data_IF_169464909550
#
_entry.id   IF_169464909550
#
_cell.length_a   1.000
_cell.length_b   1.000
_cell.length_c   1.000
_cell.angle_alpha   90.00
_cell.angle_beta   90.00
_cell.angle_gamma   90.00
#
_symmetry.space_group_name_H-M   'P 1'
#
loop_
_entity.id
_entity.type
_entity.pdbx_description
1 polymer ?
#
# COMPACT_ATOMS: atom_id res chain seq x y z
N UNK A 1 -0.48 -16.40 -4.97
CA UNK A 1 0.07 -14.82 -4.80
C UNK A 1 0.68 -15.45 -3.36
N UNK A 2 2.03 -14.73 -3.04
CA UNK A 2 2.63 -15.34 -2.04
C UNK A 2 2.78 -13.88 -0.66
N UNK A 3 3.52 -12.95 -0.74
CA UNK A 3 4.13 -11.74 0.01
C UNK A 3 4.24 -10.90 -0.34
N UNK A 4 4.56 -9.80 0.58
CA UNK A 4 5.04 -8.12 -0.29
C UNK A 4 5.77 -8.33 1.14
N UNK A 5 6.96 -7.95 0.76
CA UNK A 5 8.18 -7.97 1.57
C UNK A 5 8.72 -6.52 1.83
N UNK A 6 8.52 -5.53 3.07
CA UNK A 6 8.81 -4.20 3.16
C UNK A 6 9.36 -4.07 4.53
N UNK A 7 10.90 -3.70 3.94
CA UNK A 7 12.00 -3.89 5.08
C UNK A 7 11.88 -4.70 6.03
N UNK A 8 11.09 -4.96 7.05
CA UNK A 8 11.32 -5.81 8.00
C UNK A 8 10.64 -6.75 8.25
N UNK A 9 9.06 -6.13 7.67
CA UNK A 9 7.80 -6.95 7.75
C UNK A 9 7.43 -7.69 6.28
N UNK A 10 6.87 -9.02 6.85
CA UNK A 10 6.25 -10.03 5.71
C UNK A 10 5.14 -9.85 5.38
N UNK A 11 4.21 -9.63 4.25
CA UNK A 11 2.77 -9.37 4.78
C UNK A 11 1.97 -10.46 3.59
N UNK A 12 1.80 -11.50 4.59
CA UNK A 12 1.24 -12.24 3.68
C UNK A 12 -0.32 -12.10 2.88
N UNK A 13 0.10 -12.43 1.78
CA UNK A 13 -1.39 -12.00 1.06
C UNK A 13 -1.97 -13.03 0.19
N UNK A 14 -1.72 -14.36 0.53
CA UNK A 14 -2.35 -15.75 0.74
C UNK A 14 -4.10 -15.49 0.80
N UNK A 15 -4.59 -15.94 0.43
CA UNK A 15 -6.24 -15.99 0.58
C UNK A 15 -7.06 -14.18 0.10
N UNK A 16 -6.44 -13.29 -0.15
CA UNK A 16 -6.85 -12.37 -1.14
C UNK A 16 -6.71 -12.84 -2.80
N UNK A 17 -8.03 -13.17 -2.89
CA UNK A 17 -8.54 -14.01 -4.12
C UNK A 17 -8.39 -12.75 -5.33
N UNK A 18 -8.90 -11.79 -4.89
CA UNK A 18 -8.76 -10.24 -5.82
C UNK A 18 -7.90 -9.73 -6.10
N UNK A 19 -6.44 -10.56 -5.62
CA UNK A 19 -5.25 -9.99 -5.67
C UNK A 19 -5.00 -11.01 -6.76
N UNK A 20 -5.02 -10.64 -8.37
CA UNK A 20 -4.92 -11.73 -9.73
C UNK A 20 -3.62 -11.43 -10.20
N UNK A 21 -3.41 -10.30 -10.44
CA UNK A 21 -2.16 -10.23 -11.15
C UNK A 21 -0.73 -9.88 -10.81
N UNK A 22 0.45 -10.13 -10.77
CA UNK A 22 1.65 -9.15 -10.34
C UNK A 22 1.56 -8.15 -10.36
N UNK A 23 1.23 -7.48 -11.67
CA UNK A 23 1.46 -6.14 -12.13
C UNK A 23 0.35 -5.13 -10.74
N UNK A 24 -0.21 -5.88 -9.94
CA UNK A 24 -1.55 -5.48 -8.81
C UNK A 24 -0.58 -5.37 -7.33
N UNK A 25 -0.06 -6.69 -7.34
CA UNK A 25 0.80 -7.14 -6.79
C UNK A 25 2.20 -5.90 -5.95
N UNK A 26 2.59 -5.33 -7.26
CA UNK A 26 3.53 -4.52 -7.03
C UNK A 26 2.86 -3.15 -7.56
N UNK A 27 2.24 -2.81 -7.62
CA UNK A 27 1.42 -1.67 -7.34
C UNK A 27 1.29 -1.25 -5.86
N UNK A 28 0.72 -2.22 -5.11
CA UNK A 28 0.51 -2.50 -3.43
C UNK A 28 1.49 -1.85 -3.31
N UNK A 29 2.58 -2.80 -3.78
CA UNK A 29 3.67 -2.55 -2.75
C UNK A 29 4.38 -1.31 -2.66
N UNK A 30 4.32 -0.76 -4.48
CA UNK A 30 4.66 0.77 -4.24
C UNK A 30 3.32 1.54 -3.42
N UNK A 31 2.40 1.69 -3.20
CA UNK A 31 1.85 2.14 -2.55
C UNK A 31 1.96 2.10 -1.33
N UNK A 32 2.25 0.73 -0.55
CA UNK A 32 2.39 1.14 1.16
C UNK A 32 3.83 1.59 0.97
N UNK A 33 4.92 1.53 -0.02
CA UNK A 33 5.93 1.88 -0.20
C UNK A 33 5.64 3.62 0.07
N UNK A 34 5.16 4.35 -0.60
CA UNK A 34 4.51 5.48 -1.01
C UNK A 34 4.11 6.52 0.66
N UNK A 35 2.89 5.44 0.93
CA UNK A 35 2.39 5.57 1.85
C UNK A 35 3.42 5.74 3.70
N UNK A 36 4.82 4.40 3.48
CA UNK A 36 5.36 4.73 4.76
C UNK A 36 6.46 5.97 4.60
N UNK A 37 6.95 6.40 3.34
CA UNK A 37 8.00 7.64 3.22
C UNK A 37 7.33 9.16 2.91
N UNK A 38 6.17 9.16 2.63
CA UNK A 38 5.42 10.31 2.70
C UNK A 38 5.33 11.13 3.67
N UNK A 39 5.13 10.73 4.48
CA UNK A 39 4.79 10.79 6.23
C UNK A 39 5.69 10.53 7.31
N UNK A 40 6.89 10.76 8.09
CA UNK A 40 7.55 10.29 9.38
C UNK A 40 6.67 10.39 10.15
N UNK A 41 5.44 10.74 10.71
CA UNK A 41 4.50 10.61 11.80
C UNK A 41 4.45 9.36 12.24
N UNK A 42 4.64 9.66 13.86
CA UNK A 42 3.87 7.77 14.44
C UNK A 42 2.36 7.83 14.51
N UNK A 43 1.93 8.51 13.72
CA UNK A 43 0.49 8.49 13.63
C UNK A 43 0.01 8.71 12.82
N UNK A 44 -0.65 8.22 12.03
CA UNK A 44 -1.46 8.11 10.72
C UNK A 44 -2.90 7.89 10.78
N UNK A 45 -3.77 9.13 10.07
CA UNK A 45 -4.83 8.71 9.26
C UNK A 45 -4.51 7.92 8.31
N UNK A 46 -5.12 6.57 8.27
CA UNK A 46 -4.67 5.74 7.03
C UNK A 46 -5.71 5.78 6.07
N UNK A 47 -6.71 6.01 6.39
CA UNK A 47 -8.21 6.65 5.40
C UNK A 47 -7.89 7.59 4.58
N UNK A 48 -7.84 8.71 5.35
CA UNK A 48 -7.38 9.97 4.38
C UNK A 48 -6.49 9.65 4.16
N UNK A 49 -5.48 9.51 4.35
CA UNK A 49 -3.75 9.04 3.19
C UNK A 49 -4.22 8.08 2.04
N UNK A 50 -5.52 7.10 2.17
CA UNK A 50 -5.78 6.37 1.03
C UNK A 50 -6.23 7.27 -0.32
N UNK A 51 -7.43 8.01 0.43
CA UNK A 51 -8.18 8.68 -0.26
C UNK A 51 -7.42 9.80 -0.99
N UNK A 52 -6.56 10.21 -0.38
CA UNK A 52 -5.21 11.40 -1.12
C UNK A 52 -4.19 10.98 -1.54
N UNK A 53 -4.34 9.39 -1.92
CA UNK A 53 -3.20 8.72 -2.45
C UNK A 53 -4.16 8.58 -4.26
N UNK A 54 -5.13 8.17 -3.86
CA UNK A 54 -6.10 7.72 -5.39
C UNK A 54 -6.00 8.85 -6.00
N UNK A 55 -6.54 9.76 -4.94
CA UNK A 55 -6.93 10.99 -6.26
C UNK A 55 -5.19 11.45 -6.61
N UNK A 56 -4.27 11.37 -6.06
CA UNK A 56 -3.06 11.56 -6.61
C UNK A 56 -2.63 10.74 -7.98
N UNK A 57 -3.39 9.47 -7.95
CA UNK A 57 -2.86 8.60 -9.09
C UNK A 57 -4.03 9.20 -10.30
N UNK A 58 -5.53 9.47 -10.10
CA UNK A 58 -6.46 10.19 -10.84
C UNK A 58 -5.71 11.23 -11.45
N UNK A 59 -4.99 11.77 -10.60
CA UNK A 59 -4.35 13.15 -11.05
C UNK A 59 -3.36 13.15 -12.08
N UNK A 60 -2.23 12.71 -11.55
CA UNK A 60 -1.23 12.07 -11.81
C UNK A 60 -0.67 11.29 -12.82
N UNK A 61 -1.77 10.13 -12.58
CA UNK A 61 -1.42 9.04 -13.57
C UNK A 61 -0.67 7.85 -12.25
N UNK A 62 -0.96 6.78 -12.50
CA UNK A 62 0.16 6.04 -11.84
C UNK A 62 1.75 6.02 -11.69
N UNK A 63 2.26 6.60 -12.67
CA UNK A 63 3.60 6.45 -13.01
C UNK A 63 4.89 6.75 -11.80
N UNK A 64 3.64 8.01 -11.14
CA UNK A 64 4.58 8.48 -9.97
C UNK A 64 5.10 7.98 -8.87
N UNK A 65 4.08 6.45 -8.58
CA UNK A 65 4.26 5.39 -7.84
C UNK A 65 5.48 4.78 -7.58
N UNK A 66 5.88 4.55 -9.73
CA UNK A 66 6.81 3.87 -9.89
C UNK A 66 8.41 3.99 -9.24
N UNK A 67 9.07 2.86 -8.93
CA UNK A 67 10.70 3.27 -8.49
C UNK A 67 11.57 2.23 -9.30
N UNK A 68 12.71 2.76 -9.92
CA UNK A 68 13.35 2.07 -10.56
C UNK A 68 14.41 1.11 -9.44
N UNK A 69 14.04 1.81 -8.49
CA UNK A 69 15.10 0.67 -7.13
C UNK A 69 14.88 -0.26 -7.12
N UNK A 70 13.42 -1.10 -7.34
CA UNK A 70 13.01 -2.43 -7.26
C UNK A 70 13.11 -2.92 -8.38
N UNK A 71 14.25 -3.99 -8.72
CA UNK A 71 14.58 -4.60 -10.28
C UNK A 71 13.68 -5.60 -10.56
N UNK A 72 13.14 -5.92 -9.65
CA UNK A 72 11.98 -7.20 -10.17
C UNK A 72 10.70 -6.72 -10.24
N UNK A 73 10.40 -5.42 -9.59
CA UNK A 73 9.16 -5.18 -10.03
C UNK A 73 8.63 -4.55 -11.17
N UNK A 74 7.30 -4.64 -11.93
CA UNK A 74 7.32 -4.06 -13.42
C UNK A 74 6.64 -2.71 -13.07
N UNK A 75 7.16 -1.99 -14.69
CA UNK A 75 6.84 -0.51 -14.29
C UNK A 75 5.40 -0.05 -14.37
N UNK A 76 4.30 -1.45 -15.43
CA UNK A 76 2.82 -0.97 -15.68
C UNK A 76 2.40 -1.52 -14.44
N UNK A 77 1.44 -0.87 -14.09
CA UNK A 77 0.51 -1.37 -12.87
C UNK A 77 -0.66 -1.02 -13.11
N UNK A 78 -1.35 -2.72 -12.51
CA UNK A 78 -2.62 -2.51 -12.47
C UNK A 78 -3.33 -1.81 -10.81
N UNK A 79 -4.12 -0.59 -10.89
CA UNK A 79 -4.21 -0.03 -10.02
C UNK A 79 -5.36 -0.92 -8.83
N UNK A 80 -4.77 -1.15 -7.93
CA UNK A 80 -5.87 -2.23 -6.85
C UNK A 80 -7.20 -1.35 -6.71
N UNK A 81 -7.85 -1.76 -6.07
CA UNK A 81 -9.69 -0.98 -6.08
C UNK A 81 -8.45 -0.64 -3.84
N UNK A 82 -9.56 0.23 -3.35
CA UNK A 82 -8.69 0.47 -2.40
C UNK A 82 -9.33 -0.25 -0.94
N UNK A 83 -9.65 -0.96 -0.86
CA UNK A 83 -10.46 -2.02 -0.20
C UNK A 83 -9.27 -3.03 -0.14
N UNK A 84 -8.77 -3.55 -1.34
CA UNK A 84 -7.80 -4.33 -1.73
C UNK A 84 -6.34 -3.75 -0.93
N UNK A 85 -5.89 -2.95 -1.14
CA UNK A 85 -4.83 -2.05 -0.55
C UNK A 85 -5.22 -1.93 1.16
N UNK A 86 -6.03 -1.68 1.60
CA UNK A 86 -6.68 -1.51 3.40
C UNK A 86 -6.43 -2.85 3.54
N UNK A 87 -6.80 -4.14 2.86
CA UNK A 87 -7.22 -5.68 3.11
C UNK A 87 -5.46 -6.20 3.61
N UNK A 88 -4.43 -5.46 2.76
CA UNK A 88 -2.93 -5.65 2.60
C UNK A 88 -2.45 -5.41 4.26
N UNK A 89 -2.84 -3.77 4.34
CA UNK A 89 -2.47 -2.92 5.33
C UNK A 89 -3.11 -3.22 6.62
N UNK A 90 -4.11 -4.48 6.55
CA UNK A 90 -4.60 -4.41 7.76
C UNK A 90 -3.89 -5.94 8.11
N UNK A 91 -3.47 -6.75 7.03
CA UNK A 91 -2.46 -7.92 7.53
C UNK A 91 -1.06 -7.39 7.91
N UNK A 92 -0.58 -6.80 8.22
CA UNK A 92 0.46 -6.03 8.90
C UNK A 92 0.27 -6.41 9.94
N UNK A 93 1.82 -6.79 10.65
CA UNK A 93 1.95 -7.26 11.73
C UNK A 93 2.71 -6.25 12.84
N UNK A 94 2.80 -5.25 12.49
CA UNK A 94 4.11 -4.52 13.40
C UNK A 94 3.53 -2.92 13.13
N UNK A 95 2.05 -2.94 12.92
CA UNK A 95 1.29 -1.81 12.99
C UNK A 95 0.35 -1.86 13.82
N UNK A 96 -0.21 -0.50 14.82
CA UNK A 96 -1.23 -0.74 15.78
C UNK A 96 -2.42 0.16 15.38
N UNK A 97 -3.47 -0.42 15.16
CA UNK A 97 -4.37 0.64 15.07
C UNK A 97 -5.09 1.59 16.49
N UNK A 98 -5.42 2.44 16.31
CA UNK A 98 -5.71 3.41 17.23
C UNK A 98 -7.42 4.09 16.78
N UNK A 99 -8.35 3.70 17.56
CA UNK A 99 -9.92 4.56 17.67
C UNK A 99 -9.36 5.91 17.41
N UNK A 100 -10.13 6.49 16.33
CA UNK A 100 -10.04 8.01 16.02
C UNK A 100 -10.50 8.84 17.17
N UNK A 101 -11.21 8.17 18.01
CA UNK A 101 -11.97 8.78 19.61
C UNK A 101 -10.40 9.13 20.87
N UNK A 102 -9.89 8.47 21.09
CA UNK A 102 -8.81 7.73 22.08
C UNK A 102 -7.24 9.52 21.70
N UNK A 103 -7.77 10.54 21.42
CA UNK A 103 -7.10 11.67 21.30
C UNK A 103 -6.91 12.18 23.16
N UNK A 104 -5.98 11.38 23.54
CA UNK A 104 -5.49 11.92 24.79
C UNK A 104 -4.09 12.14 24.52
#
# INVERSE_FOLDING_TARGET
MGFIIIGDEMIDVRGLHDIITKRQLDAIGFMLRYLEISKKSRRIDIQGRIDELYEMIETNGADFLYSSFFTTTERFLDIPRKQELMAVIKRMRKIRYVKGSDSE
#
